data_IF_319649037401
#
_entry.id   IF_319649037401
#
_cell.length_a   1.000
_cell.length_b   1.000
_cell.length_c   1.000
_cell.angle_alpha   90.00
_cell.angle_beta   90.00
_cell.angle_gamma   90.00
#
_symmetry.space_group_name_H-M   'P 1'
#
loop_
_entity.id
_entity.type
_entity.pdbx_description
1 polymer ?
#
# COMPACT_ATOMS: atom_id res chain seq x y z
N UNK A 1 1.95 -22.93 20.06
CA UNK A 1 3.45 -22.00 19.74
C UNK A 1 2.39 -21.74 17.94
N UNK A 2 1.98 -20.49 18.14
CA UNK A 2 1.67 -19.38 16.66
C UNK A 2 2.88 -19.55 16.21
N UNK A 3 2.90 -19.39 14.68
CA UNK A 3 3.92 -19.26 13.59
C UNK A 3 3.73 -18.09 13.76
N UNK A 4 4.83 -16.54 13.50
CA UNK A 4 4.48 -15.54 13.44
C UNK A 4 4.54 -15.32 11.65
N UNK A 5 3.35 -14.89 11.46
CA UNK A 5 2.67 -14.06 9.89
C UNK A 5 3.82 -13.45 9.49
N UNK A 6 4.59 -13.46 8.69
CA UNK A 6 5.84 -12.71 8.47
C UNK A 6 4.99 -12.01 6.59
N UNK A 7 4.44 -10.99 7.17
CA UNK A 7 3.84 -9.80 6.01
C UNK A 7 4.69 -9.39 4.89
N UNK A 8 5.20 -9.50 4.46
CA UNK A 8 5.95 -9.48 2.89
C UNK A 8 4.98 -8.46 2.28
N UNK A 9 5.19 -7.11 1.89
CA UNK A 9 4.46 -6.12 1.57
C UNK A 9 3.22 -5.87 2.65
N UNK A 10 3.77 -5.32 3.67
CA UNK A 10 2.46 -4.53 3.36
C UNK A 10 2.81 -3.14 3.12
N UNK A 11 1.47 -3.36 2.17
CA UNK A 11 1.43 -2.38 0.64
C UNK A 11 0.71 -1.02 1.69
N UNK A 12 1.84 -0.18 2.05
CA UNK A 12 1.23 1.38 2.26
C UNK A 12 0.24 1.87 1.63
N UNK A 13 -0.55 2.02 1.78
CA UNK A 13 -1.39 3.15 0.98
C UNK A 13 -0.94 3.17 -0.84
N UNK A 14 -0.91 2.37 -1.41
CA UNK A 14 -0.30 2.56 -3.22
C UNK A 14 -1.90 2.66 -3.78
N UNK A 15 -2.04 3.48 -4.48
CA UNK A 15 -3.57 3.64 -4.94
C UNK A 15 -4.00 4.85 -5.28
N UNK A 16 -5.33 5.14 -6.37
CA UNK A 16 -5.65 6.05 -6.72
C UNK A 16 -7.22 6.87 -5.64
N UNK A 17 -6.82 7.80 -5.21
CA UNK A 17 -7.72 8.30 -4.23
C UNK A 17 -8.54 9.60 -4.53
N UNK A 18 -10.09 9.74 -4.37
CA UNK A 18 -10.82 10.36 -4.57
C UNK A 18 -10.40 11.62 -3.02
N UNK A 19 -10.65 12.58 -3.75
CA UNK A 19 -11.08 13.69 -2.76
C UNK A 19 -13.00 13.82 -2.70
N UNK A 20 -13.15 13.37 -1.28
CA UNK A 20 -14.77 13.30 -0.70
C UNK A 20 -14.92 14.15 0.01
N UNK A 21 -15.78 14.69 -0.05
CA UNK A 21 -16.62 15.86 0.90
C UNK A 21 -17.92 14.62 1.39
N UNK A 22 -17.91 14.49 2.99
CA UNK A 22 -19.22 13.89 3.60
C UNK A 22 -18.91 14.44 5.18
N UNK A 23 -19.42 15.90 4.76
CA UNK A 23 -19.66 17.04 6.12
C UNK A 23 -17.85 17.29 6.12
N UNK A 24 -16.85 16.61 6.24
CA UNK A 24 -15.90 16.97 6.22
C UNK A 24 -15.24 16.13 4.77
N UNK A 25 -13.88 16.59 4.19
CA UNK A 25 -12.97 16.24 3.60
C UNK A 25 -12.20 15.26 3.84
N UNK A 26 -12.15 14.28 3.36
CA UNK A 26 -11.17 13.49 3.33
C UNK A 26 -10.80 12.55 1.61
N UNK A 27 -9.48 11.22 2.29
CA UNK A 27 -9.55 10.86 1.27
C UNK A 27 -9.18 9.06 1.14
N UNK A 28 -10.50 9.09 0.30
CA UNK A 28 -11.44 7.73 -0.01
C UNK A 28 -10.55 6.77 -1.29
N UNK A 29 -9.98 5.59 -1.15
CA UNK A 29 -9.81 4.87 -2.23
C UNK A 29 -10.33 4.57 -3.46
N UNK A 30 -10.17 4.90 -4.68
CA UNK A 30 -10.67 4.31 -5.45
C UNK A 30 -10.57 3.29 -5.94
N UNK A 31 -11.46 1.99 -5.51
CA UNK A 31 -11.01 0.71 -5.88
C UNK A 31 -11.74 -0.24 -6.80
N UNK A 32 -11.31 -0.99 -8.32
CA UNK A 32 -12.21 -1.53 -8.89
C UNK A 32 -12.29 -2.83 -8.41
N UNK A 33 -10.96 -3.52 -7.66
CA UNK A 33 -10.98 -4.69 -6.65
C UNK A 33 -12.57 -4.80 -5.87
N UNK A 34 -12.65 -3.75 -5.50
CA UNK A 34 -14.21 -4.24 -4.52
C UNK A 34 -15.19 -3.62 -5.19
N UNK A 35 -16.25 -5.05 -5.32
CA UNK A 35 -17.36 -5.36 -5.16
C UNK A 35 -18.57 -4.33 -4.51
N UNK A 36 -18.11 -3.79 -3.85
CA UNK A 36 -18.93 -2.91 -2.80
C UNK A 36 -18.07 -1.43 -2.55
N UNK A 37 -19.30 -0.15 -2.45
CA UNK A 37 -18.61 1.17 -1.85
C UNK A 37 -18.67 0.85 -0.16
N UNK A 38 -17.85 1.08 0.22
CA UNK A 38 -17.94 1.15 1.72
C UNK A 38 -17.06 2.05 2.69
N UNK A 39 -17.80 2.08 3.92
CA UNK A 39 -16.98 3.25 4.68
C UNK A 39 -16.42 2.87 6.29
N UNK A 40 -15.38 3.22 6.33
CA UNK A 40 -15.30 2.57 8.02
C UNK A 40 -16.00 3.27 8.61
N UNK A 41 -16.21 2.19 9.77
CA UNK A 41 -17.01 2.21 11.03
C UNK A 41 -16.76 3.74 11.71
N UNK A 42 -14.81 3.66 11.93
CA UNK A 42 -14.14 4.73 12.52
C UNK A 42 -14.89 5.90 11.74
N UNK A 43 -15.03 6.39 10.72
CA UNK A 43 -15.04 7.22 10.02
C UNK A 43 -15.86 7.57 9.79
N UNK A 44 -17.19 6.97 9.38
CA UNK A 44 -18.54 6.72 9.78
C UNK A 44 -19.15 7.61 11.46
N UNK A 45 -18.32 7.28 12.15
CA UNK A 45 -18.33 7.69 13.83
C UNK A 45 -18.08 9.43 14.14
N UNK A 46 -17.20 9.23 13.40
CA UNK A 46 -16.22 10.70 13.25
C UNK A 46 -17.17 11.90 12.78
N UNK A 47 -17.89 11.46 12.05
CA UNK A 47 -18.73 12.32 10.90
C UNK A 47 -19.98 12.97 11.74
N UNK A 48 -20.36 11.91 12.57
CA UNK A 48 -21.31 12.48 13.63
C UNK A 48 -22.79 12.36 12.87
N UNK A 49 -23.19 11.96 12.06
CA UNK A 49 -24.02 11.71 11.21
C UNK A 49 -25.84 11.43 11.80
N UNK A 50 -26.51 12.40 11.74
CA UNK A 50 -28.02 11.83 12.06
C UNK A 50 -28.25 10.38 11.78
N UNK A 51 -28.29 10.39 10.21
CA UNK A 51 -28.37 8.87 9.55
C UNK A 51 -28.24 7.77 10.54
N UNK A 52 -28.79 6.95 10.39
CA UNK A 52 -27.91 5.84 11.16
C UNK A 52 -28.16 4.68 9.91
N UNK A 53 -26.86 3.83 9.84
CA UNK A 53 -27.17 2.51 8.90
C UNK A 53 -27.88 1.39 9.61
N UNK A 54 -28.70 0.75 8.78
CA UNK A 54 -29.26 -0.39 8.77
C UNK A 54 -28.41 -1.81 8.81
N UNK A 55 -29.05 -2.95 9.39
CA UNK A 55 -28.64 -4.05 9.66
C UNK A 55 -28.53 -4.63 8.31
N UNK A 56 -27.44 -5.22 7.61
CA UNK A 56 -27.67 -6.49 6.14
C UNK A 56 -27.08 -7.50 7.06
N UNK A 57 -27.46 -8.32 6.38
CA UNK A 57 -27.02 -9.91 5.91
C UNK A 57 -25.69 -10.37 5.19
N UNK A 58 -25.02 -9.47 4.36
CA UNK A 58 -23.94 -9.48 3.93
C UNK A 58 -22.61 -9.90 4.64
N UNK A 59 -22.09 -11.02 4.22
CA UNK A 59 -20.85 -10.85 4.34
C UNK A 59 -19.83 -10.24 3.13
N UNK A 60 -18.71 -9.87 3.44
CA UNK A 60 -17.37 -9.21 3.21
C UNK A 60 -16.26 -9.76 3.10
N UNK A 61 -15.50 -10.17 1.99
CA UNK A 61 -14.34 -10.67 1.68
C UNK A 61 -13.12 -9.58 1.29
N UNK A 62 -12.39 -9.84 2.26
CA UNK A 62 -10.97 -8.62 2.28
C UNK A 62 -10.25 -9.10 0.67
N UNK A 63 -9.56 -9.02 0.60
CA UNK A 63 -8.70 -9.22 -0.86
C UNK A 63 -7.43 -10.09 -0.03
N UNK A 64 -6.97 -9.88 1.22
CA UNK A 64 -6.68 -10.94 1.84
C UNK A 64 -7.09 -12.56 2.43
N UNK A 65 -8.25 -12.76 2.03
CA UNK A 65 -9.15 -13.85 2.14
C UNK A 65 -9.20 -13.95 3.62
N UNK A 66 -9.39 -12.48 4.46
CA UNK A 66 -10.19 -12.49 5.94
C UNK A 66 -11.43 -11.79 5.39
N UNK A 67 -12.26 -12.19 6.17
CA UNK A 67 -13.73 -11.62 6.99
C UNK A 67 -13.64 -10.37 7.28
N UNK A 68 -14.43 -9.40 6.58
CA UNK A 68 -14.68 -8.50 6.97
C UNK A 68 -16.08 -8.16 7.87
N UNK A 69 -15.54 -7.45 9.09
CA UNK A 69 -16.61 -7.27 10.47
C UNK A 69 -17.89 -6.25 9.40
N UNK A 70 -18.96 -6.56 9.12
CA UNK A 70 -20.10 -5.40 8.35
C UNK A 70 -20.87 -5.38 9.71
N UNK A 71 -21.34 -4.13 9.97
CA UNK A 71 -22.02 -3.37 10.67
C UNK A 71 -23.54 -3.11 10.44
N UNK A 72 -23.18 -2.14 8.68
CA UNK A 72 -24.71 -2.31 7.96
C UNK A 72 -24.38 -1.61 6.87
N UNK A 73 -25.52 -0.97 6.16
CA UNK A 73 -25.54 -0.39 5.10
C UNK A 73 -26.19 1.48 5.55
N UNK A 74 -25.78 2.37 4.61
CA UNK A 74 -26.22 3.81 4.88
C UNK A 74 -26.44 4.74 3.80
N UNK A 75 -27.15 4.87 3.09
CA UNK A 75 -27.50 5.54 2.11
C UNK A 75 -26.64 7.38 2.66
N UNK A 76 -25.68 7.91 2.00
CA UNK A 76 -25.11 9.08 1.90
C UNK A 76 -25.14 9.83 0.83
N UNK A 77 -25.33 11.25 0.85
CA UNK A 77 -24.92 12.47 -0.08
C UNK A 77 -23.79 12.80 0.03
N UNK A 78 -22.77 12.67 -0.61
CA UNK A 78 -21.63 13.20 -1.02
C UNK A 78 -20.83 13.85 -2.34
N UNK A 79 -19.57 14.23 -1.87
CA UNK A 79 -19.44 15.27 -3.50
C UNK A 79 -18.15 14.90 -3.27
N UNK A 80 -17.31 14.40 -5.11
CA UNK A 80 -16.24 14.21 -5.08
C UNK A 80 -15.44 15.56 -6.51
N UNK A 81 -14.92 16.17 -5.98
CA UNK A 81 -14.49 17.45 -6.92
C UNK A 81 -15.64 18.44 -7.07
N UNK A 82 -16.65 18.45 -6.07
CA UNK A 82 -18.02 18.93 -6.34
C UNK A 82 -18.72 18.72 -6.94
N UNK A 83 -18.46 16.98 -7.30
CA UNK A 83 -20.18 16.88 -8.28
C UNK A 83 -20.30 15.90 -7.22
N UNK A 84 -21.77 16.04 -7.31
CA UNK A 84 -22.66 15.79 -5.79
C UNK A 84 -23.05 14.08 -6.57
N UNK A 85 -23.11 13.34 -5.50
CA UNK A 85 -23.65 11.50 -5.16
C UNK A 85 -24.16 11.52 -4.41
N UNK A 86 -25.12 10.49 -4.48
CA UNK A 86 -25.75 10.44 -3.49
C UNK A 86 -25.83 7.99 -3.97
N UNK A 87 -24.88 7.52 -2.81
CA UNK A 87 -25.08 6.18 -2.86
C UNK A 87 -25.18 5.35 -1.58
N UNK A 88 -24.76 4.54 -1.57
CA UNK A 88 -25.07 3.52 -0.59
C UNK A 88 -23.66 3.14 -0.37
N UNK A 89 -23.08 3.19 1.11
CA UNK A 89 -21.94 2.68 1.55
C UNK A 89 -21.99 1.55 2.60
N UNK A 90 -21.97 0.23 2.52
CA UNK A 90 -21.32 -0.56 3.44
C UNK A 90 -20.58 0.17 4.81
N UNK A 91 -21.41 -0.23 5.91
CA UNK A 91 -20.45 0.71 7.10
C UNK A 91 -19.53 -0.75 7.42
N UNK A 92 -17.67 -1.03 7.56
CA UNK A 92 -17.20 -2.10 7.75
C UNK A 92 -16.21 -1.48 8.57
N UNK A 93 -14.97 -2.77 9.80
CA UNK A 93 -14.35 -1.97 10.18
C UNK A 93 -12.92 -2.24 9.04
N UNK A 94 -12.44 -0.95 9.20
CA UNK A 94 -11.22 -0.91 7.92
C UNK A 94 -9.79 -0.47 8.49
N UNK A 95 -8.93 -0.88 8.55
CA UNK A 95 -7.80 -0.46 9.16
C UNK A 95 -6.95 0.45 8.30
N UNK A 96 -7.10 2.01 9.03
CA UNK A 96 -5.76 2.86 8.79
C UNK A 96 -6.26 3.59 7.59
N UNK A 97 -7.80 3.40 7.03
CA UNK A 97 -8.83 4.47 5.58
C UNK A 97 -10.17 4.88 6.06
N UNK A 98 -10.09 5.69 5.61
CA UNK A 98 -12.16 6.00 5.30
C UNK A 98 -12.81 5.09 4.75
N UNK A 99 -12.49 4.50 3.91
CA UNK A 99 -13.27 4.10 3.00
C UNK A 99 -13.30 3.56 1.62
N UNK A 100 -13.61 2.52 0.90
CA UNK A 100 -13.87 2.68 -0.89
C UNK A 100 -14.66 2.57 -1.34
N UNK A 101 -14.20 3.28 -2.55
CA UNK A 101 -15.48 3.36 -3.25
C UNK A 101 -15.28 2.59 -4.93
N UNK A 102 -16.11 1.80 -4.77
CA UNK A 102 -16.02 0.14 -5.45
C UNK A 102 -16.45 0.47 -6.24
N UNK A 103 -16.52 -0.99 -7.37
CA UNK A 103 -16.71 -1.06 -8.88
C UNK A 103 -18.56 -0.66 -8.94
N UNK A 104 -19.27 -0.45 -8.02
CA UNK A 104 -20.75 -0.51 -7.54
C UNK A 104 -20.70 0.91 -7.90
N UNK A 105 -20.64 1.62 -7.43
CA UNK A 105 -20.74 3.47 -7.77
C UNK A 105 -20.01 3.75 -9.12
N UNK A 106 -18.60 2.90 -9.36
CA UNK A 106 -18.00 3.48 -10.92
C UNK A 106 -18.85 2.86 -11.90
N UNK A 107 -19.53 1.79 -11.40
CA UNK A 107 -20.85 1.29 -12.83
C UNK A 107 -22.41 2.20 -13.00
N UNK A 108 -22.81 2.99 -11.24
CA UNK A 108 -23.90 3.54 -11.66
C UNK A 108 -23.79 4.86 -11.96
N UNK A 109 -22.62 5.25 -11.44
CA UNK A 109 -22.48 6.44 -12.48
C UNK A 109 -21.70 6.34 -13.62
N UNK A 110 -21.47 5.43 -14.75
CA UNK A 110 -21.07 5.13 -15.88
C UNK A 110 -19.77 5.87 -16.17
N UNK A 111 -19.19 5.73 -15.30
CA UNK A 111 -18.18 6.71 -15.17
C UNK A 111 -16.84 5.75 -15.88
N UNK A 112 -15.89 6.87 -16.56
CA UNK A 112 -14.73 5.86 -17.20
C UNK A 112 -13.51 6.31 -16.22
N UNK A 113 -12.79 5.29 -15.68
CA UNK A 113 -11.46 5.51 -15.06
C UNK A 113 -10.02 5.47 -15.93
N UNK A 114 -9.56 6.79 -16.00
CA UNK A 114 -7.78 6.90 -16.72
C UNK A 114 -7.15 6.49 -15.57
N UNK A 115 -6.46 5.28 -15.50
CA UNK A 115 -5.25 5.42 -14.19
C UNK A 115 -4.72 5.88 -14.64
N UNK A 116 -3.32 5.97 -16.02
CA UNK A 116 -2.62 6.73 -16.10
C UNK A 116 -2.87 8.22 -15.56
N UNK A 117 -3.72 9.11 -16.00
CA UNK A 117 -3.74 10.55 -15.81
C UNK A 117 -4.33 10.75 -14.55
N UNK A 118 -4.46 9.35 -13.44
CA UNK A 118 -4.94 9.52 -12.09
C UNK A 118 -6.39 10.50 -12.43
N UNK A 119 -7.37 10.16 -13.51
CA UNK A 119 -8.51 10.84 -13.38
C UNK A 119 -10.01 9.91 -14.14
N UNK A 120 -10.97 10.32 -13.47
CA UNK A 120 -12.63 9.78 -13.91
C UNK A 120 -13.16 10.78 -14.39
N UNK A 121 -13.63 10.19 -15.44
CA UNK A 121 -14.36 11.53 -16.64
C UNK A 121 -16.24 10.86 -16.46
N UNK A 122 -16.66 11.61 -16.05
CA UNK A 122 -18.24 11.41 -15.86
C UNK A 122 -18.92 10.88 -17.63
N UNK A 123 -19.89 11.14 -17.44
CA UNK A 123 -20.91 11.01 -19.14
C UNK A 123 -20.91 12.36 -19.71
N UNK A 124 -21.16 13.27 -18.78
CA UNK A 124 -21.26 14.87 -19.04
C UNK A 124 -19.88 15.56 -19.75
N UNK A 125 -18.84 14.71 -19.60
CA UNK A 125 -17.39 15.32 -19.31
C UNK A 125 -17.04 15.59 -18.62
N UNK A 126 -17.38 15.42 -17.29
CA UNK A 126 -17.28 16.18 -16.54
C UNK A 126 -16.07 15.37 -15.90
N UNK A 127 -14.69 16.23 -15.60
CA UNK A 127 -13.81 15.75 -14.74
C UNK A 127 -13.20 15.70 -13.49
N UNK A 128 -12.80 14.48 -12.59
CA UNK A 128 -13.01 14.56 -11.55
C UNK A 128 -11.23 14.20 -11.33
N UNK A 129 -10.77 14.62 -10.44
CA UNK A 129 -9.31 14.55 -10.22
C UNK A 129 -8.92 13.55 -8.97
N UNK A 130 -8.16 12.70 -9.27
CA UNK A 130 -7.90 11.76 -8.13
C UNK A 130 -6.23 11.76 -8.40
N UNK A 131 -6.16 11.50 -6.55
CA UNK A 131 -4.72 11.57 -5.99
C UNK A 131 -4.36 10.18 -6.02
N UNK A 132 -2.72 10.25 -6.80
CA UNK A 132 -2.16 8.89 -6.86
C UNK A 132 -0.97 9.23 -5.31
N UNK A 133 -1.66 8.18 -4.06
CA UNK A 133 -0.72 7.88 -3.49
C UNK A 133 0.46 7.15 -3.54
N UNK A 134 1.67 7.04 -3.44
CA UNK A 134 2.47 6.01 -3.96
C UNK A 134 2.66 5.72 -1.96
N UNK A 135 3.08 4.71 -1.63
CA UNK A 135 4.33 3.89 -0.71
C UNK A 135 5.20 4.57 -1.18
N UNK A 136 6.59 4.90 -0.59
CA UNK A 136 7.84 4.55 -1.35
C UNK A 136 7.87 3.47 -0.13
N UNK A 137 7.48 2.01 -0.83
CA UNK A 137 8.14 1.14 0.39
C UNK A 137 9.55 0.33 -0.40
N UNK A 138 10.00 0.67 -1.45
CA UNK A 138 11.54 0.64 -1.81
C UNK A 138 12.37 1.58 -1.91
N UNK A 139 13.75 1.36 -1.03
CA UNK A 139 14.27 2.32 -0.92
C UNK A 139 15.97 1.58 -1.24
N UNK A 140 16.67 2.66 -1.89
CA UNK A 140 17.92 2.10 -1.81
C UNK A 140 18.95 1.94 -1.08
N UNK A 141 19.44 0.93 -0.93
CA UNK A 141 20.34 0.55 0.15
C UNK A 141 21.91 0.53 -0.13
N UNK A 142 22.42 1.45 0.52
CA UNK A 142 24.16 1.78 -0.22
C UNK A 142 25.13 1.53 1.36
N UNK A 143 26.22 0.61 0.63
CA UNK A 143 27.16 0.52 1.26
C UNK A 143 27.50 2.07 2.09
N UNK A 144 27.65 1.76 3.81
CA UNK A 144 28.15 3.44 4.20
C UNK A 144 29.89 3.47 3.84
N UNK A 145 30.73 2.54 3.26
CA UNK A 145 31.93 2.13 3.01
C UNK A 145 32.28 1.36 2.34
N UNK A 146 33.32 1.91 1.27
CA UNK A 146 33.70 1.02 0.07
C UNK A 146 34.34 -0.38 0.92
N UNK A 147 34.27 -1.54 0.30
CA UNK A 147 34.98 -2.87 0.75
C UNK A 147 35.24 -3.90 -0.03
N UNK A 148 36.48 -4.17 0.19
CA UNK A 148 37.20 -5.16 -0.47
C UNK A 148 36.48 -6.60 -0.06
N UNK A 149 36.07 -7.87 -0.70
CA UNK A 149 35.29 -9.16 -0.40
C UNK A 149 36.53 -9.51 -1.53
N UNK A 150 37.33 -10.33 -0.91
CA UNK A 150 38.46 -11.29 -0.93
C UNK A 150 38.01 -12.87 -2.21
N UNK A 151 38.91 -12.46 -3.15
CA UNK A 151 38.57 -13.96 -3.90
C UNK A 151 38.09 -15.05 -3.11
N UNK A 152 37.01 -15.70 -4.23
CA UNK A 152 36.65 -17.25 -3.51
C UNK A 152 36.25 -17.06 -2.24
N UNK A 153 36.10 -15.80 -1.77
CA UNK A 153 35.71 -15.88 0.34
C UNK A 153 34.04 -15.17 0.14
N UNK A 154 33.43 -15.80 1.24
CA UNK A 154 32.18 -14.86 1.81
C UNK A 154 32.11 -13.71 2.94
N UNK A 155 31.51 -12.73 2.44
CA UNK A 155 32.54 -11.53 3.59
C UNK A 155 30.98 -10.76 4.05
N UNK A 156 30.80 -10.73 5.46
CA UNK A 156 30.02 -10.37 5.95
C UNK A 156 30.13 -8.65 6.08
N UNK A 157 29.31 -7.81 5.99
CA UNK A 157 29.23 -6.40 6.52
C UNK A 157 27.82 -6.15 6.44
N UNK A 158 27.94 -4.47 7.67
CA UNK A 158 26.42 -3.99 7.69
C UNK A 158 26.41 -2.81 6.80
N UNK A 159 25.04 -2.98 6.43
CA UNK A 159 24.60 -2.07 5.51
C UNK A 159 23.39 -1.03 7.06
N UNK A 160 23.23 0.11 6.41
CA UNK A 160 21.96 1.27 6.55
C UNK A 160 20.87 1.20 6.46
N UNK A 161 19.50 1.36 6.58
CA UNK A 161 18.27 1.02 6.55
C UNK A 161 17.80 2.59 6.46
N UNK A 162 17.83 3.45 5.36
CA UNK A 162 16.81 4.66 5.52
C UNK A 162 15.89 4.19 7.15
N UNK A 163 16.00 5.65 7.51
CA UNK A 163 15.13 6.08 8.97
C UNK A 163 13.57 5.80 8.42
N UNK A 164 13.00 6.06 7.20
CA UNK A 164 11.38 5.99 7.08
C UNK A 164 11.14 4.42 6.86
N UNK A 165 12.34 3.46 6.80
CA UNK A 165 11.66 2.01 7.15
C UNK A 165 12.32 1.26 7.98
N UNK A 166 12.43 2.32 9.32
CA UNK A 166 12.78 1.08 10.29
C UNK A 166 11.32 0.60 11.17
N UNK A 167 10.66 0.19 10.83
CA UNK A 167 9.57 -0.45 11.64
C UNK A 167 9.01 -1.69 11.00
N UNK A 168 9.42 -1.87 9.95
CA UNK A 168 8.86 -3.40 9.36
C UNK A 168 9.48 -4.27 8.93
N UNK A 169 9.47 -5.89 9.05
CA UNK A 169 10.15 -6.62 8.22
C UNK A 169 10.49 -6.13 7.02
N UNK A 170 11.79 -6.20 6.57
CA UNK A 170 12.51 -5.46 4.94
C UNK A 170 12.89 -6.85 4.11
N UNK A 171 12.09 -7.02 2.69
CA UNK A 171 13.24 -7.96 1.90
C UNK A 171 14.03 -7.18 1.06
N UNK A 172 15.94 -7.43 1.36
CA UNK A 172 17.09 -7.20 0.50
C UNK A 172 16.85 -7.86 -0.35
N UNK A 173 16.91 -6.96 -1.49
CA UNK A 173 17.54 -7.90 -2.65
C UNK A 173 18.63 -7.38 -3.50
N UNK A 174 19.45 -7.96 -4.17
CA UNK A 174 20.32 -7.65 -4.52
C UNK A 174 20.12 -6.82 -5.88
N UNK A 175 21.22 -5.82 -6.07
CA UNK A 175 21.11 -5.16 -7.45
C UNK A 175 21.52 -6.14 -8.46
N UNK A 176 21.06 -6.71 -9.39
CA UNK A 176 21.53 -7.51 -10.40
C UNK A 176 22.72 -7.06 -11.27
N UNK A 177 23.31 -6.12 -11.26
CA UNK A 177 24.38 -6.03 -11.62
C UNK A 177 25.83 -6.19 -10.91
N UNK A 178 25.52 -6.69 -9.45
CA UNK A 178 26.71 -7.54 -8.68
C UNK A 178 27.17 -8.87 -9.05
N UNK A 179 25.82 -9.16 -9.60
CA UNK A 179 25.60 -11.21 -9.86
C UNK A 179 26.44 -10.76 -11.36
N UNK A 180 26.13 -9.71 -12.03
CA UNK A 180 27.56 -9.89 -13.42
C UNK A 180 28.88 -9.83 -13.11
N UNK A 181 28.88 -9.27 -12.09
CA UNK A 181 30.74 -8.99 -11.07
C UNK A 181 30.86 -10.03 -10.86
N UNK A 182 30.81 -11.01 -10.61
CA UNK A 182 30.39 -12.46 -10.09
C UNK A 182 30.72 -12.10 -8.35
N UNK A 183 29.75 -11.94 -8.25
CA UNK A 183 29.14 -11.07 -6.25
C UNK A 183 27.37 -11.67 -6.20
N UNK A 184 27.62 -12.58 -5.37
CA UNK A 184 26.45 -12.97 -5.27
C UNK A 184 26.18 -12.81 -3.69
N UNK A 185 24.79 -12.07 -3.60
CA UNK A 185 24.17 -11.54 -2.10
C UNK A 185 23.05 -12.18 -2.25
N UNK A 186 22.52 -12.96 -0.98
CA UNK A 186 21.32 -13.78 -0.84
C UNK A 186 20.25 -12.51 -0.58
N UNK A 187 19.00 -13.13 -0.96
CA UNK A 187 17.75 -11.85 -0.61
C UNK A 187 17.35 -12.63 0.79
N UNK A 188 17.46 -11.31 2.12
CA UNK A 188 17.35 -11.39 3.28
C UNK A 188 16.44 -10.82 3.52
N UNK A 189 15.61 -11.35 4.72
CA UNK A 189 14.56 -11.09 5.39
C UNK A 189 14.79 -10.43 6.16
N UNK A 190 14.72 -9.16 6.57
CA UNK A 190 15.70 -8.33 7.95
C UNK A 190 14.32 -7.58 8.54
N UNK A 191 14.83 -7.63 9.76
CA UNK A 191 14.35 -7.29 11.20
C UNK A 191 14.84 -5.48 11.55
N UNK A 192 14.79 -4.18 10.57
CA UNK A 192 15.61 -3.05 10.85
C UNK A 192 14.96 -2.39 11.70
N UNK A 193 15.05 -2.70 13.23
CA UNK A 193 14.75 -1.98 13.97
C UNK A 193 15.59 -1.01 14.53
N UNK A 194 16.67 -1.89 14.40
CA UNK A 194 18.35 -0.87 14.71
C UNK A 194 18.96 -0.47 13.90
N UNK A 195 18.39 -0.04 12.52
CA UNK A 195 19.19 0.62 11.61
C UNK A 195 20.34 -0.52 10.78
N UNK A 196 20.71 -1.26 11.58
CA UNK A 196 22.35 -2.08 11.41
C UNK A 196 21.33 -3.30 10.59
N UNK A 197 21.89 -3.74 9.73
CA UNK A 197 21.96 -4.80 8.91
C UNK A 197 22.72 -5.78 8.67
N UNK A 198 23.24 -6.99 8.80
CA UNK A 198 24.25 -7.71 8.22
C UNK A 198 23.91 -8.65 7.09
N UNK A 199 24.53 -8.32 6.12
CA UNK A 199 24.60 -9.11 4.91
C UNK A 199 25.49 -9.75 4.69
N UNK A 200 25.85 -10.95 3.86
CA UNK A 200 27.05 -11.58 3.57
C UNK A 200 26.90 -11.37 1.49
N UNK A 201 28.19 -10.79 1.34
CA UNK A 201 28.82 -11.11 0.02
C UNK A 201 29.52 -12.23 -0.52
N UNK A 202 29.44 -13.38 -1.21
CA UNK A 202 29.91 -14.13 -1.83
C UNK A 202 30.78 -13.89 -3.39
N UNK A 203 32.04 -13.57 -3.13
CA UNK A 203 32.96 -13.46 -4.50
C UNK A 203 32.96 -14.82 -5.05
N UNK A 204 32.24 -15.54 -6.26
CA UNK A 204 32.65 -16.82 -7.19
C UNK A 204 33.63 -16.23 -8.08
N UNK A 205 34.66 -15.20 -8.02
CA UNK A 205 35.85 -15.14 -8.69
C UNK A 205 36.96 -15.32 -8.12
N UNK A 206 38.13 -15.44 -9.03
CA UNK A 206 39.66 -15.59 -8.62
C UNK A 206 39.91 -14.37 -8.52
N UNK A 207 39.69 -12.89 -8.29
CA UNK A 207 40.10 -12.09 -7.85
C UNK A 207 39.89 -11.64 -7.03
N UNK A 208 39.96 -10.23 -6.04
CA UNK A 208 39.44 -9.41 -4.90
C UNK A 208 38.71 -8.22 -5.78
N UNK A 209 37.47 -7.88 -5.50
CA UNK A 209 36.24 -7.07 -5.64
C UNK A 209 36.50 -6.02 -4.55
N UNK A 210 35.62 -4.87 -5.10
CA UNK A 210 35.55 -3.57 -4.36
C UNK A 210 34.35 -3.23 -4.61
N UNK A 211 33.38 -3.54 -3.71
CA UNK A 211 32.69 -2.51 -3.40
C UNK A 211 32.35 -1.04 -3.39
N UNK A 212 31.65 -0.49 -4.42
CA UNK A 212 31.59 0.91 -3.99
C UNK A 212 30.23 1.44 -2.98
N UNK A 213 30.33 2.75 -2.32
CA UNK A 213 28.96 3.14 -1.85
C UNK A 213 28.65 3.99 -2.88
#
# INVERSE_FOLDING_TARGET
MTRPTIKINEIKQCGLFAKVFLEIRNLILVDTGSAVTCISKFFYDKLKLKIKYEPISTTLVAASGGNLKVDGKVKLPFKIDGVSFEHDFVVVELDNMSGILGIDLLKTSEAQLNISKALVIMPDETVINLKKIQSNSCALIRLKERMLVPANTETAFKITVPKNMRENNMLIEPNAHLAKQGILIFNALVNAKDNKVVISALNCTDRDITLKN
#
